data_IF_160947847944
#
_entry.id   IF_160947847944
#
_cell.length_a   1.000
_cell.length_b   1.000
_cell.length_c   1.000
_cell.angle_alpha   90.00
_cell.angle_beta   90.00
_cell.angle_gamma   90.00
#
_symmetry.space_group_name_H-M   'P 1'
#
loop_
_entity.id
_entity.type
_entity.pdbx_description
1 polymer ?
#
# COMPACT_ATOMS: atom_id res chain seq x y z
N UNK A 1 -9.03 21.93 -2.58
CA UNK A 1 -9.14 21.20 -3.80
C UNK A 1 -7.73 20.14 -3.94
N UNK A 2 -7.09 19.72 -3.28
CA UNK A 2 -5.68 19.42 -3.45
C UNK A 2 -6.57 17.68 -3.03
N UNK A 3 -7.51 17.33 -2.59
CA UNK A 3 -8.48 15.81 -2.64
C UNK A 3 -8.24 15.67 -3.57
N UNK A 4 -9.02 16.41 -4.54
CA UNK A 4 -9.49 16.15 -6.03
C UNK A 4 -8.10 15.70 -6.87
N UNK A 5 -6.80 16.35 -6.62
CA UNK A 5 -5.83 15.95 -7.90
C UNK A 5 -5.10 14.70 -7.22
N UNK A 6 -4.87 14.14 -5.48
CA UNK A 6 -4.63 13.10 -5.09
C UNK A 6 -5.58 11.92 -5.55
N UNK A 7 -7.06 12.30 -5.36
CA UNK A 7 -7.56 11.15 -6.04
C UNK A 7 -7.90 10.66 -7.10
N UNK A 8 -7.38 12.12 -8.21
CA UNK A 8 -7.40 11.45 -9.84
C UNK A 8 -6.35 10.55 -10.01
N UNK A 9 -5.19 10.60 -9.21
CA UNK A 9 -3.83 9.71 -9.01
C UNK A 9 -3.77 8.90 -8.74
N UNK A 10 -4.04 8.35 -7.84
CA UNK A 10 -4.42 7.19 -7.37
C UNK A 10 -5.09 6.14 -8.18
N UNK A 11 -6.27 6.79 -8.75
CA UNK A 11 -7.36 5.64 -9.26
C UNK A 11 -6.96 5.66 -10.70
N UNK A 12 -5.79 6.44 -11.33
CA UNK A 12 -5.24 6.51 -12.69
C UNK A 12 -4.25 5.16 -12.56
N UNK A 13 -3.09 5.07 -11.22
CA UNK A 13 -2.45 3.81 -11.03
C UNK A 13 -2.60 2.72 -10.94
N UNK A 14 -4.25 3.01 -10.26
CA UNK A 14 -4.88 1.45 -9.66
C UNK A 14 -5.61 1.06 -11.28
N UNK A 15 -5.97 2.23 -12.10
CA UNK A 15 -6.57 1.52 -13.54
C UNK A 15 -5.29 0.64 -14.40
N UNK A 16 -4.28 1.42 -14.38
CA UNK A 16 -2.88 1.08 -14.82
C UNK A 16 -2.63 -0.74 -14.55
N UNK A 17 -2.60 -0.71 -13.18
CA UNK A 17 -2.41 -1.80 -12.23
C UNK A 17 -3.25 -3.09 -13.29
N UNK A 18 -4.40 -2.49 -13.44
CA UNK A 18 -5.90 -3.60 -13.43
C UNK A 18 -6.26 -3.91 -14.75
N UNK A 19 -6.09 -3.01 -15.59
CA UNK A 19 -6.35 -2.89 -17.02
C UNK A 19 -5.10 -4.06 -17.68
N UNK A 20 -3.70 -4.05 -17.08
CA UNK A 20 -2.84 -4.88 -17.33
C UNK A 20 -3.22 -6.49 -17.47
N UNK A 21 -4.30 -6.84 -16.00
CA UNK A 21 -4.84 -8.29 -16.02
C UNK A 21 -5.79 -8.40 -16.84
N UNK A 22 -6.49 -7.62 -17.64
CA UNK A 22 -7.44 -7.60 -18.86
C UNK A 22 -7.01 -7.60 -20.35
N UNK A 23 -5.60 -7.62 -20.05
CA UNK A 23 -4.61 -7.66 -21.59
C UNK A 23 -5.53 -7.17 -22.35
N UNK A 24 -5.52 -6.10 -23.19
CA UNK A 24 -5.64 -5.61 -24.90
C UNK A 24 -6.37 -4.56 -25.39
N UNK A 25 -6.77 -3.42 -24.38
CA UNK A 25 -6.86 -2.18 -24.73
C UNK A 25 -5.86 -1.40 -24.33
N UNK A 26 -5.56 -0.21 -25.46
CA UNK A 26 -4.53 0.95 -25.42
C UNK A 26 -4.96 1.57 -24.61
N UNK A 27 -4.47 2.32 -23.61
CA UNK A 27 -4.61 3.52 -22.78
C UNK A 27 -4.72 5.07 -23.09
N UNK A 28 -5.93 5.22 -23.91
CA UNK A 28 -5.45 6.06 -24.70
C UNK A 28 -5.90 7.08 -23.56
N UNK A 29 -5.17 8.30 -23.35
CA UNK A 29 -4.85 9.45 -22.78
C UNK A 29 -5.12 9.28 -21.26
N UNK A 30 -3.64 8.90 -20.41
CA UNK A 30 -3.80 9.38 -19.06
C UNK A 30 -3.57 11.07 -19.24
N UNK A 31 -4.19 11.72 -18.34
CA UNK A 31 -4.18 12.94 -18.37
C UNK A 31 -2.41 13.15 -18.00
N UNK A 32 -1.70 14.34 -18.76
CA UNK A 32 -0.54 14.55 -19.14
C UNK A 32 0.43 14.63 -17.79
N UNK A 33 -0.88 15.80 -16.79
CA UNK A 33 -0.42 15.60 -15.51
C UNK A 33 -0.21 14.20 -14.52
N UNK A 34 -0.77 13.27 -14.97
CA UNK A 34 -0.56 12.33 -13.97
C UNK A 34 0.63 11.14 -15.06
N UNK A 35 1.40 11.73 -15.93
CA UNK A 35 1.94 11.12 -16.43
C UNK A 35 3.22 11.59 -15.43
N UNK A 36 3.08 12.88 -15.20
CA UNK A 36 4.25 13.50 -14.45
C UNK A 36 4.60 13.14 -13.29
N UNK A 37 3.59 12.36 -12.95
CA UNK A 37 3.25 11.89 -11.03
C UNK A 37 4.03 10.11 -11.16
N UNK A 38 4.51 9.72 -12.13
CA UNK A 38 5.42 8.66 -12.59
C UNK A 38 6.85 8.92 -12.07
N UNK A 39 7.44 7.93 -11.31
CA UNK A 39 8.94 7.78 -10.96
C UNK A 39 8.95 6.53 -11.65
N UNK A 40 10.30 6.70 -13.07
CA UNK A 40 10.89 5.83 -13.70
C UNK A 40 12.10 5.03 -12.97
N UNK A 41 11.96 4.02 -12.56
CA UNK A 41 13.92 3.66 -11.89
C UNK A 41 14.74 3.59 -13.10
N UNK A 42 15.70 3.81 -12.23
CA UNK A 42 17.21 3.86 -13.79
C UNK A 42 17.29 2.47 -14.23
N UNK A 43 16.86 1.65 -13.64
CA UNK A 43 16.92 0.44 -14.89
C UNK A 43 15.68 -0.80 -14.16
N UNK A 44 15.21 -1.70 -15.17
CA UNK A 44 14.19 -2.15 -15.28
C UNK A 44 14.23 -3.44 -13.53
N UNK A 45 12.76 -3.04 -13.12
CA UNK A 45 12.76 -4.19 -11.81
C UNK A 45 12.20 -5.27 -12.08
N UNK A 46 12.91 -6.58 -11.90
CA UNK A 46 12.00 -7.90 -11.88
C UNK A 46 11.44 -8.11 -10.26
N UNK A 47 10.17 -8.12 -10.37
CA UNK A 47 9.12 -8.49 -9.30
C UNK A 47 8.99 -9.68 -8.74
N UNK A 48 9.87 -10.98 -9.52
CA UNK A 48 9.84 -11.81 -9.27
C UNK A 48 10.76 -12.10 -8.04
N UNK A 49 11.96 -11.69 -7.88
CA UNK A 49 12.66 -11.28 -6.56
C UNK A 49 12.54 -11.23 -5.05
N UNK A 50 12.98 -11.87 -4.44
CA UNK A 50 12.65 -11.33 -2.91
C UNK A 50 13.64 -10.45 -2.69
N UNK A 51 14.35 -9.63 -2.84
CA UNK A 51 15.36 -8.58 -2.36
C UNK A 51 15.47 -7.59 -3.53
N UNK A 52 15.27 -6.50 -3.33
CA UNK A 52 15.04 -5.42 -4.04
C UNK A 52 16.42 -4.17 -3.39
N UNK A 53 17.57 -3.66 -3.66
CA UNK A 53 18.01 -2.23 -3.03
C UNK A 53 17.95 -1.29 -4.27
N UNK A 54 17.72 0.04 -3.57
CA UNK A 54 17.01 1.24 -4.36
C UNK A 54 17.77 2.30 -3.14
N UNK A 55 18.36 3.11 -4.16
CA UNK A 55 18.41 4.95 -3.69
C UNK A 55 17.23 5.76 -4.58
N UNK A 56 16.90 6.47 -2.82
CA UNK A 56 15.64 7.29 -3.16
C UNK A 56 15.99 8.46 -2.89
N UNK A 57 16.19 9.82 -4.16
CA UNK A 57 16.45 11.10 -4.27
C UNK A 57 15.68 11.78 -4.54
N UNK A 58 15.52 12.91 -3.69
CA UNK A 58 14.50 14.17 -3.80
C UNK A 58 15.20 14.94 -5.02
N UNK A 59 14.47 15.11 -6.08
CA UNK A 59 14.72 16.40 -7.16
C UNK A 59 14.86 17.83 -6.65
N UNK A 60 14.43 17.86 -5.87
CA UNK A 60 15.21 19.16 -5.34
C UNK A 60 16.06 19.85 -4.63
N UNK A 61 16.70 18.60 -4.11
CA UNK A 61 17.96 18.42 -3.19
C UNK A 61 17.04 18.22 -1.40
N UNK A 62 15.65 18.18 -1.75
CA UNK A 62 15.32 17.99 0.03
C UNK A 62 15.58 16.88 0.66
N UNK A 63 16.10 17.17 1.91
CA UNK A 63 16.69 15.76 2.43
C UNK A 63 15.32 14.33 2.74
N UNK A 64 15.35 13.45 2.50
CA UNK A 64 14.81 12.47 2.10
C UNK A 64 14.27 11.37 4.02
N UNK A 65 12.84 11.38 4.55
CA UNK A 65 12.84 10.39 5.52
C UNK A 65 11.67 9.54 4.89
N UNK A 66 12.31 8.25 4.59
CA UNK A 66 11.58 7.48 4.52
C UNK A 66 11.47 6.24 5.41
N UNK A 67 10.00 5.24 5.85
CA UNK A 67 10.42 4.48 6.82
C UNK A 67 10.88 3.29 6.71
N UNK A 68 11.21 3.00 7.47
CA UNK A 68 11.09 1.50 7.70
C UNK A 68 10.36 0.38 7.70
N UNK A 69 9.31 0.04 7.36
CA UNK A 69 8.14 -0.64 7.33
C UNK A 69 8.03 -1.76 6.71
N UNK A 70 7.66 -2.68 7.50
CA UNK A 70 6.76 -3.99 6.67
C UNK A 70 8.78 -4.61 6.33
N UNK A 71 8.66 -5.04 4.99
CA UNK A 71 9.48 -5.69 4.15
C UNK A 71 10.84 -4.50 3.84
N UNK A 72 10.31 -3.86 4.17
CA UNK A 72 11.48 -2.35 4.06
C UNK A 72 12.15 -2.06 4.87
N UNK A 73 13.39 -1.63 4.83
CA UNK A 73 13.96 -1.05 5.68
C UNK A 73 14.95 0.19 5.08
N UNK A 74 14.74 0.76 5.92
CA UNK A 74 15.50 2.17 5.68
C UNK A 74 17.03 2.86 6.33
N UNK A 75 17.46 3.34 5.12
CA UNK A 75 19.13 4.18 5.63
C UNK A 75 19.09 5.40 5.37
N UNK A 76 18.87 6.35 6.02
CA UNK A 76 19.57 7.42 5.46
C UNK A 76 21.08 7.82 5.30
N UNK A 77 21.77 8.85 3.86
CA UNK A 77 23.27 8.84 3.27
C UNK A 77 22.86 10.33 3.78
N UNK A 78 24.53 10.53 4.38
CA UNK A 78 25.20 11.79 4.44
C UNK A 78 25.01 13.02 2.87
N UNK A 79 24.21 12.09 1.92
CA UNK A 79 23.78 13.55 0.77
C UNK A 79 22.22 13.65 0.94
N UNK A 80 21.94 13.15 1.79
CA UNK A 80 20.27 13.64 1.70
C UNK A 80 19.25 12.80 1.11
N UNK A 81 19.87 11.85 0.23
CA UNK A 81 19.30 10.43 -0.18
C UNK A 81 19.06 9.46 0.99
N UNK A 82 18.03 8.40 0.17
CA UNK A 82 17.80 7.44 1.56
C UNK A 82 18.25 6.01 0.33
N UNK A 83 19.31 5.00 0.93
CA UNK A 83 18.93 4.01 0.84
C UNK A 83 17.94 3.39 1.21
N UNK A 84 17.25 2.76 0.22
CA UNK A 84 16.01 1.70 0.58
C UNK A 84 16.61 -0.16 0.67
N UNK A 85 16.45 -1.02 1.20
CA UNK A 85 16.21 -2.65 1.09
C UNK A 85 14.84 -3.38 1.41
N UNK A 86 14.30 -3.49 0.31
CA UNK A 86 13.07 -4.38 0.68
C UNK A 86 14.00 -5.66 0.96
N UNK A 87 13.14 -6.96 1.65
CA UNK A 87 13.30 -8.20 2.01
C UNK A 87 12.63 -8.37 2.51
N UNK A 88 11.73 -9.87 1.49
CA UNK A 88 10.48 -10.36 1.27
C UNK A 88 10.61 -11.62 2.60
N UNK A 89 11.67 -11.64 2.98
CA UNK A 89 11.82 -13.25 4.01
C UNK A 89 12.10 -12.58 5.32
N UNK A 90 12.18 -10.99 5.81
CA UNK A 90 13.05 -9.97 6.60
C UNK A 90 11.94 -9.13 6.91
N UNK A 91 10.93 -9.25 7.88
CA UNK A 91 10.05 -8.20 7.84
C UNK A 91 10.49 -7.24 8.87
N UNK A 92 10.14 -6.03 9.37
CA UNK A 92 10.12 -5.36 10.18
C UNK A 92 10.24 -5.76 11.42
N UNK A 93 10.59 -5.64 12.76
CA UNK A 93 9.93 -5.78 13.87
C UNK A 93 9.02 -4.52 14.38
N UNK A 94 7.77 -4.44 14.67
CA UNK A 94 7.10 -4.01 15.68
C UNK A 94 7.77 -2.84 16.87
N UNK A 95 7.80 -1.34 17.23
CA UNK A 95 8.63 -1.12 18.19
C UNK A 95 7.55 -1.61 19.40
N UNK A 96 8.13 -1.59 20.69
CA UNK A 96 7.64 -1.41 21.69
C UNK A 96 6.02 -1.01 21.59
N UNK A 97 6.20 0.78 21.49
CA UNK A 97 5.49 1.38 21.07
C UNK A 97 3.96 0.65 20.30
N UNK A 98 4.31 0.41 19.48
CA UNK A 98 3.38 0.22 18.35
C UNK A 98 2.65 -1.45 18.71
N UNK A 99 3.15 -1.96 19.62
CA UNK A 99 3.07 -3.04 19.79
C UNK A 99 1.75 -3.04 20.94
N UNK A 100 1.43 -1.56 21.80
CA UNK A 100 0.55 -1.79 22.80
C UNK A 100 -0.28 -0.62 22.40
N UNK A 101 0.32 0.43 21.07
CA UNK A 101 -0.95 1.11 20.52
C UNK A 101 -1.90 0.59 19.95
N UNK A 102 -3.39 1.41 20.77
CA UNK A 102 -4.81 0.72 20.32
C UNK A 102 -4.79 1.32 19.23
N UNK A 103 -4.56 2.33 18.59
CA UNK A 103 -4.67 3.37 17.61
C UNK A 103 -4.88 1.97 15.83
N UNK A 104 -4.38 1.68 16.35
CA UNK A 104 -3.91 0.35 15.32
C UNK A 104 -5.12 -1.11 15.50
N UNK A 105 -5.75 -0.74 16.23
CA UNK A 105 -6.73 -2.32 16.37
C UNK A 105 -8.17 -0.98 16.55
N UNK A 106 -8.69 -0.32 17.26
CA UNK A 106 -9.63 0.56 17.45
C UNK A 106 -10.38 0.91 16.46
N UNK A 107 -11.51 1.39 16.66
CA UNK A 107 -12.21 1.56 15.02
C UNK A 107 -12.22 3.02 14.84
N UNK A 108 -12.12 3.41 14.05
CA UNK A 108 -12.07 4.80 13.34
C UNK A 108 -13.14 5.29 12.64
N UNK A 109 -13.31 6.35 11.89
CA UNK A 109 -14.16 6.94 11.06
C UNK A 109 -14.43 6.34 9.59
N UNK A 110 -13.16 6.10 9.51
CA UNK A 110 -12.51 5.27 8.52
C UNK A 110 -12.48 4.12 8.15
N UNK A 111 -11.83 3.18 9.39
CA UNK A 111 -11.75 1.92 9.36
C UNK A 111 -12.46 0.96 10.66
N UNK A 112 -13.42 0.94 10.63
CA UNK A 112 -14.27 0.48 11.85
C UNK A 112 -14.55 -1.06 11.43
N UNK A 113 -13.98 -1.51 12.23
CA UNK A 113 -13.60 -3.11 12.18
C UNK A 113 -14.99 -3.97 12.91
N UNK A 114 -15.80 -3.04 13.73
CA UNK A 114 -17.02 -2.97 14.63
C UNK A 114 -18.13 -3.10 13.83
N UNK A 115 -17.94 -2.23 12.59
CA UNK A 115 -19.11 -2.26 12.10
C UNK A 115 -19.61 -3.51 11.38
N UNK A 116 -21.14 -3.94 11.54
CA UNK A 116 -21.81 -4.75 10.94
C UNK A 116 -21.31 -5.70 9.61
N UNK A 117 -20.99 -4.29 8.58
CA UNK A 117 -20.85 -5.22 7.46
C UNK A 117 -19.47 -5.26 7.10
N UNK A 118 -18.66 -5.10 7.92
CA UNK A 118 -17.02 -5.68 7.66
C UNK A 118 -17.00 -6.50 8.88
N UNK A 119 -17.37 -6.45 10.32
CA UNK A 119 -17.14 -7.77 10.81
C UNK A 119 -17.84 -8.74 10.62
N UNK A 120 -19.20 -8.57 9.76
CA UNK A 120 -19.93 -10.11 8.34
C UNK A 120 -18.64 -10.47 7.96
N UNK A 121 -18.10 -9.67 6.98
CA UNK A 121 -17.41 -10.66 5.85
C UNK A 121 -15.83 -10.91 6.73
N UNK A 122 -15.42 -10.50 7.84
CA UNK A 122 -14.24 -10.96 8.45
C UNK A 122 -14.80 -12.36 9.05
N UNK A 123 -16.07 -12.71 9.91
CA UNK A 123 -16.35 -13.97 10.01
C UNK A 123 -16.52 -15.00 9.42
N UNK A 124 -17.34 -14.35 8.46
CA UNK A 124 -17.62 -15.51 7.03
C UNK A 124 -16.43 -16.12 6.87
N UNK A 125 -15.03 -14.99 6.24
CA UNK A 125 -14.28 -15.33 5.83
C UNK A 125 -12.98 -16.43 7.12
N UNK A 126 -12.96 -16.19 8.26
CA UNK A 126 -12.59 -17.03 9.25
C UNK A 126 -12.91 -18.16 9.67
N UNK A 127 -14.42 -18.21 9.20
CA UNK A 127 -15.09 -19.56 9.77
C UNK A 127 -15.06 -20.59 8.81
N UNK A 128 -14.77 -19.83 7.90
CA UNK A 128 -14.21 -21.13 6.25
C UNK A 128 -12.81 -21.77 6.53
N UNK A 129 -12.06 -21.54 7.68
CA UNK A 129 -10.36 -21.80 7.93
C UNK A 129 -10.66 -22.77 9.09
N UNK A 130 -9.74 -23.65 9.36
CA UNK A 130 -9.61 -24.33 10.28
C UNK A 130 -9.02 -23.37 11.79
N UNK A 131 -9.87 -24.16 12.53
CA UNK A 131 -9.90 -23.16 14.18
C UNK A 131 -8.29 -23.31 14.35
N UNK A 132 -7.63 -23.88 14.14
CA UNK A 132 -6.08 -24.20 14.33
C UNK A 132 -5.18 -22.68 13.47
N UNK A 133 -5.94 -22.03 12.67
CA UNK A 133 -5.29 -21.34 11.70
C UNK A 133 -4.64 -19.87 12.80
N UNK A 134 -3.71 -19.84 11.98
CA UNK A 134 -2.38 -19.02 12.57
C UNK A 134 -2.96 -17.55 11.93
N UNK A 135 -2.64 -16.19 12.86
CA UNK A 135 -2.77 -14.88 12.29
C UNK A 135 -2.37 -14.87 11.30
N UNK A 136 -1.01 -15.21 10.53
CA UNK A 136 -0.68 -15.35 9.50
C UNK A 136 -1.41 -15.29 8.08
N UNK A 137 -2.11 -16.90 8.38
CA UNK A 137 -3.01 -17.68 7.74
C UNK A 137 -4.51 -16.45 7.12
N UNK A 138 -4.88 -16.25 8.57
CA UNK A 138 -6.05 -14.85 9.09
C UNK A 138 -5.84 -14.11 8.24
N UNK A 139 -4.68 -13.52 8.44
CA UNK A 139 -4.51 -12.25 7.67
C UNK A 139 -4.52 -12.40 5.66
N UNK A 140 -3.82 -13.61 5.48
CA UNK A 140 -3.75 -13.65 4.30
C UNK A 140 -5.34 -14.00 4.19
N UNK A 141 -5.64 -15.13 4.27
CA UNK A 141 -7.55 -15.45 4.01
C UNK A 141 -8.05 -14.17 4.04
N UNK A 142 -7.99 -12.78 4.82
CA UNK A 142 -8.49 -11.77 4.64
C UNK A 142 -8.47 -10.89 3.86
N UNK A 143 -7.08 -10.69 2.95
CA UNK A 143 -6.66 -10.07 1.77
C UNK A 143 -6.71 -10.86 0.84
N UNK A 144 -7.01 -12.18 0.39
CA UNK A 144 -8.03 -12.77 -0.86
C UNK A 144 -9.41 -12.60 -0.77
N UNK A 145 -9.71 -12.48 0.80
CA UNK A 145 -11.46 -11.86 0.22
C UNK A 145 -11.23 -10.41 -0.47
N UNK A 146 -10.39 -9.81 0.37
CA UNK A 146 -10.84 -8.55 0.04
C UNK A 146 -11.21 -8.08 -1.32
N UNK A 147 -9.44 -8.71 -1.92
CA UNK A 147 -9.00 -9.30 -3.92
C UNK A 147 -10.60 -9.49 -4.34
N UNK A 148 -11.20 -9.96 -3.96
CA UNK A 148 -12.64 -10.97 -5.03
C UNK A 148 -13.70 -10.34 -4.18
N UNK A 149 -13.54 -9.78 -3.21
CA UNK A 149 -14.90 -8.87 -2.87
C UNK A 149 -15.42 -7.63 -3.54
N UNK A 150 -14.11 -6.79 -3.72
CA UNK A 150 -14.42 -5.60 -4.72
C UNK A 150 -14.30 -5.80 -6.62
N UNK A 151 -16.09 -5.92 -6.50
CA UNK A 151 -16.41 -6.47 -7.61
C UNK A 151 -15.70 -5.40 -8.90
N UNK A 152 -16.13 -4.06 -8.62
CA UNK A 152 -16.19 -2.45 -9.40
C UNK A 152 -14.83 -2.01 -8.94
N UNK A 153 -13.51 -2.03 -9.79
CA UNK A 153 -12.62 -0.98 -9.57
C UNK A 153 -12.47 0.18 -10.20
N UNK A 154 -13.52 0.55 -10.16
CA UNK A 154 -13.75 2.33 -10.67
C UNK A 154 -13.07 3.15 -9.34
N UNK A 155 -12.97 4.34 -10.24
CA UNK A 155 -12.71 5.24 -9.05
C UNK A 155 -13.72 6.78 -8.90
N UNK A 156 -15.17 5.64 -8.84
CA UNK A 156 -15.99 6.93 -8.03
C UNK A 156 -16.32 7.35 -6.77
N UNK A 157 -15.34 6.82 -6.16
CA UNK A 157 -15.68 7.15 -4.72
C UNK A 157 -13.79 7.59 -4.07
N UNK A 158 -14.01 8.96 -3.49
CA UNK A 158 -12.96 9.27 -3.24
C UNK A 158 -12.62 8.93 -1.44
N UNK A 159 -11.77 7.57 -1.17
CA UNK A 159 -11.24 8.00 -0.17
C UNK A 159 -12.68 7.26 0.57
N UNK A 160 -13.14 5.91 0.17
CA UNK A 160 -14.45 5.55 1.38
C UNK A 160 -13.96 4.88 2.09
N UNK A 161 -14.79 4.80 3.80
CA UNK A 161 -14.48 4.04 4.66
C UNK A 161 -14.74 2.71 4.67
N UNK A 162 -14.19 1.42 5.34
CA UNK A 162 -14.28 0.25 5.44
C UNK A 162 -15.61 -0.41 5.32
N UNK A 163 -16.59 0.21 6.07
CA UNK A 163 -17.91 0.13 5.81
C UNK A 163 -18.66 0.61 4.62
N UNK A 164 -18.29 1.88 4.07
CA UNK A 164 -18.68 2.02 2.85
C UNK A 164 -18.61 1.36 2.01
N UNK A 165 -17.23 0.81 1.81
CA UNK A 165 -16.50 -0.08 0.93
C UNK A 165 -17.24 -1.58 1.12
N UNK A 166 -17.31 -2.39 1.75
CA UNK A 166 -17.88 -3.35 2.21
C UNK A 166 -19.64 -3.14 1.84
N UNK A 167 -20.27 -2.32 1.51
CA UNK A 167 -21.29 -2.18 1.08
C UNK A 167 -21.77 -1.82 -0.44
N UNK A 168 -20.77 -1.16 -1.12
CA UNK A 168 -20.93 -1.06 -2.14
C UNK A 168 -20.17 -1.78 -2.78
N UNK A 169 -19.05 -2.79 -2.52
CA UNK A 169 -18.07 -3.68 -3.17
C UNK A 169 -17.62 -2.66 -4.50
N UNK A 170 -17.22 -1.29 -4.20
CA UNK A 170 -16.40 -0.53 -5.64
C UNK A 170 -15.06 0.16 -4.94
N UNK A 171 -14.09 0.12 -5.39
CA UNK A 171 -13.14 1.05 -5.26
C UNK A 171 -12.03 1.02 -5.14
N UNK A 172 -10.78 1.49 -5.34
CA UNK A 172 -9.54 1.59 -5.74
C UNK A 172 -8.49 1.16 -4.84
N UNK A 173 -7.39 1.24 -4.57
CA UNK A 173 -6.03 0.62 -4.00
C UNK A 173 -6.22 1.28 -2.56
N UNK A 174 -7.18 2.57 -2.16
CA UNK A 174 -7.32 3.09 -0.85
C UNK A 174 -8.41 2.10 -0.06
N UNK A 175 -9.08 2.35 -0.76
CA UNK A 175 -10.75 1.29 -0.31
C UNK A 175 -10.48 -0.04 -0.05
N UNK A 176 -9.46 -0.85 -1.05
CA UNK A 176 -8.99 -1.99 -0.83
C UNK A 176 -8.19 -1.95 0.04
N UNK A 177 -7.18 -1.06 0.95
CA UNK A 177 -6.18 -1.00 1.63
C UNK A 177 -7.31 -0.81 3.15
N UNK A 178 -8.31 -0.16 3.30
CA UNK A 178 -8.93 0.57 4.17
C UNK A 178 -10.05 -0.45 4.61
N UNK A 179 -10.66 -1.30 3.47
CA UNK A 179 -11.31 -2.54 4.33
C UNK A 179 -10.31 -3.49 4.64
N UNK A 180 -9.17 -3.69 3.80
CA UNK A 180 -8.72 -5.18 4.43
C UNK A 180 -8.26 -4.60 6.29
N UNK A 181 -7.79 -3.18 6.64
CA UNK A 181 -7.49 -3.05 7.92
C UNK A 181 -8.79 -2.93 8.63
N UNK A 182 -10.21 -2.78 7.67
CA UNK A 182 -11.47 -3.46 8.64
C UNK A 182 -11.00 -4.91 8.87
N UNK A 183 -11.11 -5.70 8.67
CA UNK A 183 -11.49 -6.79 8.67
C UNK A 183 -10.45 -7.94 9.23
N UNK A 184 -9.21 -6.81 9.31
CA UNK A 184 -8.06 -7.30 10.04
C UNK A 184 -8.22 -6.62 11.43
N UNK A 185 -8.98 -5.79 11.90
CA UNK A 185 -9.36 -5.15 13.23
C UNK A 185 -10.41 -5.73 14.03
N UNK A 186 -11.96 -6.23 13.04
CA UNK A 186 -12.42 -7.13 13.72
C UNK A 186 -12.15 -8.71 14.02
N UNK A 187 -10.98 -8.62 13.37
CA UNK A 187 -10.26 -10.17 13.60
C UNK A 187 -9.32 -10.13 15.07
N UNK A 188 -9.63 -8.75 15.08
CA UNK A 188 -8.16 -8.91 16.21
C UNK A 188 -6.88 -8.85 16.10
N UNK A 189 -6.18 -8.41 14.62
CA UNK A 189 -5.19 -7.88 14.33
C UNK A 189 -4.39 -7.03 13.80
N UNK A 190 -3.78 -6.27 14.78
CA UNK A 190 -3.63 -4.78 14.60
C UNK A 190 -2.88 -4.65 12.92
N UNK A 191 -3.21 -3.50 12.69
CA UNK A 191 -3.68 -2.91 11.04
C UNK A 191 -3.32 -1.37 10.90
N UNK A 192 -2.52 -1.05 9.94
CA UNK A 192 -2.54 0.11 9.64
C UNK A 192 -2.59 0.37 7.93
N UNK A 193 -2.54 1.39 7.44
CA UNK A 193 -1.94 1.48 5.54
C UNK A 193 -1.09 2.26 5.88
N UNK A 194 -0.35 1.74 4.57
CA UNK A 194 0.46 2.09 4.16
C UNK A 194 0.64 3.20 2.71
N UNK A 195 1.16 4.19 2.69
CA UNK A 195 0.80 5.07 0.90
C UNK A 195 2.21 4.97 0.37
N UNK A 196 2.49 4.56 -0.54
CA UNK A 196 4.26 4.83 -1.38
C UNK A 196 3.75 4.56 -2.95
N UNK A 197 4.54 4.08 -3.39
CA UNK A 197 5.01 3.48 -4.66
C UNK A 197 4.61 2.35 -4.72
N UNK A 198 4.13 1.65 -6.15
CA UNK A 198 4.50 0.37 -6.54
C UNK A 198 4.52 0.12 -7.80
N UNK A 199 5.77 -0.60 -8.19
CA UNK A 199 6.77 -0.68 -9.30
C UNK A 199 5.57 -1.35 -10.90
N UNK A 200 5.00 -0.61 -11.94
CA UNK A 200 4.23 -1.32 -12.98
C UNK A 200 5.40 -1.65 -14.30
N UNK A 201 5.74 -3.10 -14.26
CA UNK A 201 6.82 -3.22 -15.43
C UNK A 201 5.93 -2.57 -16.73
N UNK A 202 6.71 -2.12 -17.70
CA UNK A 202 6.37 -2.12 -19.29
C UNK A 202 5.39 -0.98 -19.42
N UNK A 203 5.32 0.34 -18.25
CA UNK A 203 4.22 1.11 -18.33
C UNK A 203 4.54 1.91 -18.95
N UNK A 204 4.61 2.95 -20.48
CA UNK A 204 4.86 3.97 -20.63
C UNK A 204 6.41 4.37 -20.97
N UNK A 205 7.14 3.48 -20.33
CA UNK A 205 8.50 3.94 -19.89
C UNK A 205 9.15 2.60 -20.12
N UNK A 206 10.83 2.64 -21.12
CA UNK A 206 11.48 1.38 -20.86
C UNK A 206 11.48 0.52 -19.64
N UNK A 207 11.98 1.60 -18.65
CA UNK A 207 12.09 0.41 -17.46
C UNK A 207 10.97 -0.13 -16.49
N UNK A 208 9.53 0.29 -16.89
CA UNK A 208 8.76 0.33 -16.32
C UNK A 208 8.52 2.31 -15.41
N UNK A 209 7.19 2.10 -14.61
CA UNK A 209 7.07 2.90 -13.67
C UNK A 209 7.05 2.47 -12.09
N UNK A 210 7.28 3.68 -11.02
CA UNK A 210 6.13 3.53 -9.97
C UNK A 210 5.23 4.21 -10.20
N UNK A 211 3.88 3.86 -9.85
CA UNK A 211 2.81 4.24 -9.76
C UNK A 211 2.70 4.76 -8.29
N UNK A 212 2.04 5.96 -7.77
CA UNK A 212 1.52 6.00 -6.40
C UNK A 212 0.03 4.87 -6.46
N UNK A 213 0.66 4.81 -4.70
CA UNK A 213 -0.42 3.17 -3.93
C UNK A 213 -0.59 3.42 -2.72
N UNK A 214 -1.60 2.56 -2.42
CA UNK A 214 -1.74 2.16 -1.00
C UNK A 214 -1.98 0.93 -0.41
N UNK A 215 -1.57 0.33 0.41
CA UNK A 215 -2.17 -1.05 1.18
C UNK A 215 -1.89 -0.80 2.52
N UNK A 216 -2.06 -2.26 2.84
CA UNK A 216 -1.72 -2.75 4.47
C UNK A 216 -1.04 -2.82 4.98
N UNK A 217 -0.66 -2.93 6.22
CA UNK A 217 0.22 -3.23 7.15
C UNK A 217 -0.44 -4.48 8.07
N UNK A 218 -0.29 -5.59 8.68
CA UNK A 218 -1.01 -6.52 10.08
C UNK A 218 0.27 -6.79 10.56
N UNK A 219 -0.01 -6.69 11.92
CA UNK A 219 0.90 -6.95 13.06
C UNK A 219 0.99 -8.44 13.14
N UNK A 220 1.80 -9.44 12.67
CA UNK A 220 1.61 -10.52 13.16
C UNK A 220 3.05 -10.88 13.77
N UNK A 221 3.12 -11.47 15.15
CA UNK A 221 4.34 -12.35 15.83
C UNK A 221 5.07 -11.43 15.72
N UNK A 222 4.41 -10.47 16.58
CA UNK A 222 5.72 -8.90 16.86
C UNK A 222 6.08 -7.98 15.67
N UNK A 223 5.65 -8.57 13.90
CA UNK A 223 6.56 -8.05 12.68
C UNK A 223 5.28 -7.76 11.94
N UNK A 224 5.64 -6.62 11.17
CA UNK A 224 4.68 -6.20 10.30
C UNK A 224 4.88 -6.29 9.20
N UNK A 225 3.37 -7.02 8.66
CA UNK A 225 3.75 -7.77 7.05
C UNK A 225 3.00 -7.21 6.25
N UNK A 226 3.33 -6.68 5.36
CA UNK A 226 2.97 -6.02 3.98
C UNK A 226 1.70 -6.63 3.15
N UNK A 227 0.30 -6.30 2.92
CA UNK A 227 -0.62 -7.26 2.47
C UNK A 227 -1.31 -6.38 1.64
N UNK A 228 -1.03 -6.51 -0.31
CA UNK A 228 -1.75 -5.64 -0.92
C UNK A 228 -3.03 -6.36 -1.40
N UNK A 229 -4.31 -6.05 -1.25
CA UNK A 229 -5.68 -6.82 -1.64
C UNK A 229 -5.91 -6.03 -2.73
N UNK A 230 -4.90 -5.00 -3.61
CA UNK A 230 -5.75 -4.53 -5.15
C UNK A 230 -4.73 -5.57 -5.96
N UNK A 231 -3.67 -6.08 -5.70
CA UNK A 231 -3.36 -7.12 -6.66
C UNK A 231 -3.05 -8.88 -6.52
N UNK A 232 -2.97 -9.32 -7.37
CA UNK A 232 -2.87 -11.09 -7.42
C UNK A 232 -1.98 -11.02 -6.52
N UNK A 233 -0.52 -10.86 -6.48
CA UNK A 233 0.18 -11.37 -5.77
C UNK A 233 0.00 -10.50 -4.50
N UNK A 234 0.57 -10.93 -3.36
CA UNK A 234 0.06 -10.12 -1.76
C UNK A 234 1.18 -9.01 -1.68
N UNK A 235 2.19 -9.54 -2.27
CA UNK A 235 3.19 -8.08 -2.04
C UNK A 235 4.31 -8.84 -2.75
N UNK A 236 4.79 -7.92 -3.48
CA UNK A 236 6.09 -7.69 -4.66
C UNK A 236 7.54 -6.84 -3.85
N UNK A 237 8.82 -6.89 -3.92
CA UNK A 237 9.57 -6.05 -3.90
C UNK A 237 9.62 -4.74 -4.70
N UNK A 238 8.43 -4.65 -5.38
CA UNK A 238 8.05 -3.95 -6.11
C UNK A 238 7.48 -2.30 -5.16
N UNK A 239 7.28 -2.24 -3.89
CA UNK A 239 6.46 -1.40 -2.78
C UNK A 239 7.40 -0.89 -2.64
N UNK A 240 6.98 0.35 -2.65
CA UNK A 240 8.28 1.62 -1.66
C UNK A 240 7.17 2.14 -0.73
N UNK A 241 7.76 1.92 0.72
CA UNK A 241 6.36 2.45 1.71
C UNK A 241 7.12 3.82 1.75
N UNK A 242 6.27 4.87 1.40
CA UNK A 242 6.86 6.66 2.23
C UNK A 242 6.33 7.08 3.27
N UNK A 243 4.73 6.42 3.58
CA UNK A 243 4.11 7.21 5.03
C UNK A 243 3.52 6.03 5.38
N UNK A 244 3.58 5.97 6.61
CA UNK A 244 2.39 4.48 7.25
C UNK A 244 1.36 5.82 7.90
N UNK A 245 0.40 4.87 8.33
CA UNK A 245 -1.00 5.67 8.95
C UNK A 245 -1.60 4.64 9.53
N UNK A 246 -2.14 4.84 10.98
CA UNK A 246 -2.98 3.89 12.38
C UNK A 246 -4.64 4.12 11.05
N UNK A 247 -4.51 5.16 10.03
CA UNK A 247 -6.29 5.39 10.20
C UNK A 247 -7.07 6.12 10.79
N UNK A 248 -6.48 7.03 11.64
CA UNK A 248 -7.34 7.26 12.94
C UNK A 248 -7.68 9.13 11.87
N UNK A 249 -8.55 9.40 12.80
CA UNK A 249 -9.41 10.56 12.65
C UNK A 249 -8.02 11.63 12.83
N UNK A 250 -7.42 11.75 13.66
CA UNK A 250 -6.82 13.11 14.11
C UNK A 250 -5.48 13.00 13.19
N UNK A 251 -4.84 11.79 12.83
CA UNK A 251 -3.40 11.70 12.28
C UNK A 251 -3.60 11.84 10.64
N UNK A 252 -4.29 11.66 9.64
CA UNK A 252 -4.48 11.55 8.57
C UNK A 252 -3.84 12.64 7.98
N UNK A 253 -4.20 13.75 8.36
CA UNK A 253 -3.99 15.02 7.39
C UNK A 253 -2.52 15.20 8.22
N UNK A 254 -1.68 14.91 8.80
CA UNK A 254 -0.82 15.20 9.28
C UNK A 254 0.31 14.30 8.35
N UNK A 255 -0.40 12.92 8.20
CA UNK A 255 0.67 11.77 7.44
C UNK A 255 0.43 11.97 5.87
N UNK A 256 -0.61 12.72 5.57
CA UNK A 256 -1.17 13.52 4.28
C UNK A 256 -0.05 14.15 3.53
N UNK A 257 0.35 14.98 4.52
CA UNK A 257 1.05 16.34 4.42
C UNK A 257 2.27 15.60 3.85
N UNK A 258 3.20 14.46 4.01
CA UNK A 258 4.19 14.18 4.19
C UNK A 258 4.25 13.63 2.66
N UNK A 259 3.16 12.85 2.27
CA UNK A 259 3.06 12.37 0.69
C UNK A 259 3.32 13.56 -0.14
N UNK A 260 2.73 15.10 -0.14
CA UNK A 260 2.52 15.34 -0.97
C UNK A 260 3.88 16.37 -1.09
N UNK A 261 5.04 15.95 -0.15
CA UNK A 261 6.38 16.42 -0.27
C UNK A 261 6.78 15.83 -1.19
N UNK A 262 6.82 14.53 -1.42
CA UNK A 262 7.34 13.40 -2.04
C UNK A 262 6.80 13.19 -3.68
N UNK A 263 5.06 14.05 -3.78
CA UNK A 263 4.63 13.32 -5.11
C UNK A 263 5.28 14.04 -6.33
N UNK A 264 5.84 13.52 -7.38
CA UNK A 264 6.87 14.09 -8.22
C UNK A 264 7.87 14.93 -8.04
N UNK A 265 8.27 14.74 -7.12
CA UNK A 265 9.91 14.70 -6.32
C UNK A 265 10.93 13.80 -6.34
N UNK A 266 10.74 12.88 -6.29
CA UNK A 266 11.66 11.68 -6.32
C UNK A 266 12.19 11.16 -7.69
N UNK A 267 13.44 10.79 -7.57
CA UNK A 267 14.06 9.59 -8.62
C UNK A 267 14.35 8.10 -7.80
N UNK A 268 14.41 7.46 -8.50
CA UNK A 268 14.68 5.73 -8.08
C UNK A 268 16.25 5.58 -8.97
N UNK A 269 16.83 5.12 -8.25
CA UNK A 269 18.03 4.21 -8.76
C UNK A 269 17.90 2.78 -7.80
N UNK A 270 17.95 1.67 -9.14
CA UNK A 270 18.02 0.79 -8.60
C UNK A 270 19.80 0.38 -8.54
N UNK A 271 20.20 -0.09 -7.03
CA UNK A 271 21.29 -0.63 -6.79
C UNK A 271 20.95 -2.18 -6.72
N UNK A 272 22.01 -2.66 -7.24
CA UNK A 272 22.39 -3.96 -7.39
C UNK A 272 23.13 -4.52 -5.84
N UNK A 273 21.74 -5.55 -5.13
CA UNK A 273 22.43 -6.18 -4.06
C UNK A 273 23.52 -6.48 -3.88
N UNK A 274 24.46 -6.72 -3.16
CA UNK A 274 26.20 -7.11 -3.12
C UNK A 274 25.45 -8.64 -2.84
N UNK A 275 25.87 -9.37 -3.80
CA UNK A 275 25.64 -10.95 -3.45
C UNK A 275 26.14 -11.63 -2.26
#
# INVERSE_FOLDING_TARGET
NVGSSMNAGFGAITNAIMEKHDALSPVNEVPELMVSLFVEPSKKIDNTKTQLAIKVTSKDGTKLTLPSAGYQRSQSNEDGSVTLTIDLASPTEATESEKIDEGFVSATAICDGTDTAVSKIANETLSALLTSSTKMEQALALRAKVYEYIDNKGMSTAFASASQTARNKEGDCSEHAVLLCGLLRAANIPSRGVMGLVYVPNYGKPNGVFGWHMWSQALVDGKWIDLDATLTEPFTVGHIATVTTSLSDEGMAAEMSGILATIGNLDVEVIEADQ
#
